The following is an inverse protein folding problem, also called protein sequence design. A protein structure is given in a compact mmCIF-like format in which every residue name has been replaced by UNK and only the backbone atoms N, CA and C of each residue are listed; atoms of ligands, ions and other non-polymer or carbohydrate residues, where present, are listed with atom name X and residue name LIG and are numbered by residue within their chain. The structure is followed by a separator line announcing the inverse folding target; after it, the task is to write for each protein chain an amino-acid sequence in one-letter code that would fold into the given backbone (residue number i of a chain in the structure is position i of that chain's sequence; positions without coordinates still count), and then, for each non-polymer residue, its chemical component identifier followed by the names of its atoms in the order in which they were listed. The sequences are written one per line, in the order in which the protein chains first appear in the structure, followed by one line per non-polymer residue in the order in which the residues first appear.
data_IF_224159706732
#
_entry.id   IF_224159706732
#
_cell.length_a   1.000
_cell.length_b   1.000
_cell.length_c   1.000
_cell.angle_alpha   90.00
_cell.angle_beta   90.00
_cell.angle_gamma   90.00
#
_symmetry.space_group_name_H-M   'P 1'
#
loop_
_entity.id
_entity.type
_entity.pdbx_description
1 polymer ?
#
# COMPACT_ATOMS: atom_id res chain seq x y z
N UNK A 1 -2.47 -21.50 -4.00
CA UNK A 1 -2.94 -20.34 -4.30
C UNK A 1 -1.95 -20.13 -5.53
N UNK A 2 -2.82 -19.65 -6.37
CA UNK A 2 -2.45 -19.32 -7.95
C UNK A 2 -1.97 -17.67 -7.96
N UNK A 3 -0.30 -18.30 -8.93
CA UNK A 3 0.24 -16.60 -8.76
C UNK A 3 -0.63 -15.94 -9.91
N UNK A 4 0.17 -14.71 -9.94
CA UNK A 4 -0.89 -13.55 -10.77
C UNK A 4 -0.72 -14.20 -12.37
N UNK A 5 -1.71 -13.43 -12.89
CA UNK A 5 -1.84 -13.69 -14.26
C UNK A 5 -2.35 -12.70 -15.23
N UNK A 6 -2.46 -12.78 -16.52
CA UNK A 6 -3.29 -11.37 -16.89
C UNK A 6 -4.21 -11.45 -17.32
N UNK A 7 -5.10 -12.59 -16.60
CA UNK A 7 -6.59 -12.48 -16.28
C UNK A 7 -7.05 -12.03 -15.13
N UNK A 8 -6.07 -12.08 -14.21
CA UNK A 8 -6.49 -12.31 -12.77
C UNK A 8 -6.80 -10.78 -12.61
N UNK A 9 -7.19 -9.81 -12.94
CA UNK A 9 -7.90 -8.37 -11.91
C UNK A 9 -8.89 -8.38 -11.38
N UNK A 10 -8.57 -8.28 -9.85
CA UNK A 10 -9.71 -7.86 -9.30
C UNK A 10 -9.98 -6.21 -9.03
N UNK A 11 -11.33 -6.20 -9.54
CA UNK A 11 -12.06 -4.87 -8.87
C UNK A 11 -12.98 -4.90 -7.81
N UNK A 12 -12.56 -3.65 -6.67
CA UNK A 12 -13.25 -3.64 -5.62
C UNK A 12 -13.94 -2.28 -5.71
N UNK A 13 -13.64 -1.64 -6.61
CA UNK A 13 -14.44 -0.33 -6.73
C UNK A 13 -14.34 0.53 -7.90
N UNK A 14 -15.40 1.08 -8.57
CA UNK A 14 -15.32 1.41 -10.20
C UNK A 14 -16.35 2.70 -9.83
N UNK A 15 -15.64 3.66 -10.61
CA UNK A 15 -16.91 5.00 -10.90
C UNK A 15 -16.53 5.73 -11.75
N UNK A 16 -16.93 6.62 -12.03
CA UNK A 16 -16.82 7.74 -13.60
C UNK A 16 -15.24 8.08 -13.52
N UNK A 17 -14.44 8.41 -12.16
CA UNK A 17 -13.57 9.06 -11.76
C UNK A 17 -12.36 8.10 -11.48
N UNK A 18 -12.68 7.32 -10.38
CA UNK A 18 -11.47 6.24 -9.82
C UNK A 18 -12.02 4.56 -9.94
N UNK A 19 -11.30 3.85 -10.25
CA UNK A 19 -10.87 2.36 -10.14
C UNK A 19 -10.01 2.37 -9.34
N UNK A 20 -10.47 1.36 -8.56
CA UNK A 20 -9.86 0.76 -7.20
C UNK A 20 -9.59 -0.91 -7.76
N UNK A 21 -8.58 -1.31 -7.69
CA UNK A 21 -7.83 -2.91 -7.55
C UNK A 21 -7.63 -3.61 -6.55
N UNK A 22 -7.69 -4.70 -6.12
CA UNK A 22 -6.72 -5.37 -5.06
C UNK A 22 -5.80 -6.10 -6.10
N UNK A 23 -4.65 -5.22 -5.92
CA UNK A 23 -3.33 -5.69 -6.26
C UNK A 23 -2.70 -6.93 -6.02
N UNK A 24 -2.30 -7.70 -6.83
CA UNK A 24 -1.79 -9.52 -6.82
C UNK A 24 -0.31 -8.94 -5.72
N UNK A 25 -0.16 -9.43 -5.09
CA UNK A 25 1.28 -9.71 -4.52
C UNK A 25 2.03 -10.47 -5.93
N UNK A 26 3.27 -9.90 -5.41
CA UNK A 26 4.50 -10.46 -6.65
C UNK A 26 3.86 -9.67 -8.01
N UNK A 27 3.64 -9.11 -7.98
CA UNK A 27 3.24 -8.11 -9.02
C UNK A 27 3.34 -6.36 -8.94
N UNK A 28 4.17 -6.18 -9.90
CA UNK A 28 4.91 -4.46 -10.34
C UNK A 28 4.08 -3.87 -10.88
N UNK A 29 3.64 -2.69 -10.43
CA UNK A 29 2.40 -1.85 -11.42
C UNK A 29 2.75 -1.50 -12.44
N UNK A 30 3.83 -1.24 -12.76
CA UNK A 30 4.35 -1.10 -13.92
C UNK A 30 5.64 -1.14 -14.28
N UNK A 31 6.17 -1.43 -15.97
CA UNK A 31 7.44 -1.40 -16.47
C UNK A 31 7.18 -0.85 -17.86
N UNK A 32 8.84 -0.44 -17.82
CA UNK A 32 9.08 -0.39 -19.32
C UNK A 32 9.43 -0.94 -20.18
N UNK A 33 10.22 -1.91 -19.39
CA UNK A 33 11.17 -3.61 -19.68
C UNK A 33 10.09 -4.30 -20.65
N UNK A 34 10.47 -4.52 -21.68
CA UNK A 34 10.47 -5.61 -22.78
C UNK A 34 9.86 -6.91 -22.15
N UNK A 35 10.70 -7.16 -21.65
CA UNK A 35 11.00 -8.79 -20.54
C UNK A 35 9.93 -8.91 -19.66
N UNK A 36 9.61 -7.70 -18.89
CA UNK A 36 8.60 -7.82 -17.81
C UNK A 36 6.95 -7.81 -18.70
N UNK A 37 6.46 -9.31 -18.40
CA UNK A 37 5.47 -9.40 -19.26
C UNK A 37 3.97 -9.27 -18.35
N UNK A 38 4.01 -9.39 -17.36
CA UNK A 38 2.82 -9.26 -16.13
C UNK A 38 3.47 -7.93 -15.34
N UNK A 39 2.47 -7.25 -15.51
CA UNK A 39 2.30 -5.87 -14.60
C UNK A 39 0.80 -5.60 -14.56
N UNK A 40 0.51 -4.78 -13.35
CA UNK A 40 -0.83 -4.38 -12.99
C UNK A 40 -1.17 -3.53 -14.50
N UNK A 41 -0.20 -2.57 -14.89
CA UNK A 41 -0.89 -1.64 -16.00
C UNK A 41 -0.96 -2.29 -17.00
N UNK A 42 -0.11 -3.84 -17.11
CA UNK A 42 -0.74 -4.28 -18.88
C UNK A 42 -2.24 -5.16 -18.49
N UNK A 43 -2.31 -6.02 -17.09
CA UNK A 43 -3.74 -6.31 -16.62
C UNK A 43 -4.76 -5.22 -16.73
N UNK A 44 -4.73 -3.56 -16.60
CA UNK A 44 -5.61 -3.14 -16.63
C UNK A 44 -5.93 -2.57 -18.39
N UNK A 45 -4.37 -2.69 -19.14
CA UNK A 45 -4.33 -2.51 -20.50
C UNK A 45 -5.34 -3.71 -21.33
N UNK A 46 -5.25 -4.99 -20.45
CA UNK A 46 -5.79 -6.16 -21.61
C UNK A 46 -7.54 -5.92 -21.11
N UNK A 47 -7.96 -5.48 -19.80
CA UNK A 47 -9.03 -6.31 -19.47
C UNK A 47 -10.10 -4.67 -19.86
N UNK A 48 -9.49 -3.41 -19.82
CA UNK A 48 -9.94 -1.96 -20.35
C UNK A 48 -9.29 -1.00 -21.26
N UNK A 49 -8.84 -1.50 -21.86
CA UNK A 49 -7.94 -0.43 -22.78
C UNK A 49 -8.31 0.29 -23.49
N UNK A 50 -10.16 0.68 -23.13
CA UNK A 50 -10.71 1.76 -23.35
C UNK A 50 -10.60 3.24 -22.25
N UNK A 51 -9.81 2.56 -20.85
CA UNK A 51 -9.08 3.66 -19.96
C UNK A 51 -8.07 3.64 -19.91
N UNK A 52 -7.45 3.16 -21.03
CA UNK A 52 -5.71 3.78 -21.31
C UNK A 52 -6.04 5.15 -21.67
N UNK A 53 -4.95 5.92 -20.98
CA UNK A 53 -4.65 6.96 -21.13
C UNK A 53 -3.19 7.43 -22.24
N UNK A 54 -3.59 7.68 -22.91
CA UNK A 54 -2.28 8.28 -24.24
C UNK A 54 -1.40 9.61 -23.53
N UNK A 55 -1.91 10.15 -23.06
CA UNK A 55 -0.95 11.39 -22.16
C UNK A 55 -0.39 10.65 -21.38
N UNK A 56 -0.41 10.06 -20.85
CA UNK A 56 0.76 9.05 -19.83
C UNK A 56 1.72 8.23 -20.09
N UNK A 57 2.79 8.50 -19.90
CA UNK A 57 3.66 7.42 -20.37
C UNK A 57 3.15 5.80 -19.53
N UNK A 58 2.67 5.48 -19.18
CA UNK A 58 2.48 3.93 -18.68
C UNK A 58 0.97 4.25 -18.84
N UNK A 59 -0.05 4.83 -19.60
CA UNK A 59 -1.50 4.92 -20.06
C UNK A 59 -2.43 4.52 -18.83
N UNK A 60 -2.34 5.11 -17.49
CA UNK A 60 -2.81 4.90 -16.30
C UNK A 60 -2.40 5.84 -15.35
N UNK A 61 -2.89 6.73 -14.39
CA UNK A 61 -2.83 7.63 -13.89
C UNK A 61 -3.09 7.11 -12.20
N UNK A 62 -1.96 5.86 -11.82
CA UNK A 62 -1.72 5.81 -10.70
C UNK A 62 -1.79 6.93 -9.76
N UNK A 63 -2.75 6.81 -8.33
CA UNK A 63 -3.07 7.89 -7.33
C UNK A 63 -1.78 7.49 -6.40
N UNK A 64 -1.39 6.29 -6.10
CA UNK A 64 -0.13 5.90 -5.07
C UNK A 64 0.60 4.83 -5.55
N UNK A 65 1.41 4.17 -4.53
CA UNK A 65 1.92 3.43 -5.16
C UNK A 65 2.08 2.07 -3.73
N UNK A 66 2.29 0.45 -4.27
CA UNK A 66 2.53 -0.58 -3.80
C UNK A 66 3.51 -1.30 -3.91
N UNK A 67 4.25 -1.70 -2.79
CA UNK A 67 5.59 -2.64 -3.44
C UNK A 67 5.00 -3.77 -4.16
N UNK A 68 6.19 -4.44 -4.97
CA UNK A 68 5.97 -5.90 -5.55
C UNK A 68 5.06 -6.50 -4.88
N UNK A 69 5.62 -7.10 -3.64
CA UNK A 69 5.41 -8.40 -2.91
C UNK A 69 4.21 -8.06 -2.29
N UNK A 70 3.74 -6.49 -2.24
CA UNK A 70 2.21 -6.29 -1.11
C UNK A 70 1.01 -6.13 -1.96
N UNK A 71 0.22 -7.11 -1.74
CA UNK A 71 -0.94 -7.38 -2.36
C UNK A 71 -1.90 -6.39 -1.98
N UNK A 72 -3.49 -5.73 -2.33
CA UNK A 72 -4.09 -4.85 -2.00
C UNK A 72 -4.53 -3.58 -2.62
N UNK A 73 -5.51 -3.10 -1.88
CA UNK A 73 -6.35 -1.81 -2.61
C UNK A 73 -5.17 -0.94 -3.55
N UNK A 74 -5.16 -0.91 -4.59
CA UNK A 74 -4.63 0.24 -5.58
C UNK A 74 -5.61 1.17 -6.21
N UNK A 75 -5.96 2.66 -6.01
CA UNK A 75 -6.05 3.22 -6.87
C UNK A 75 -5.48 3.79 -8.27
N UNK A 76 -6.58 3.94 -9.05
CA UNK A 76 -6.25 4.31 -10.27
C UNK A 76 -7.43 5.79 -10.60
N UNK A 77 -6.53 6.56 -11.49
CA UNK A 77 -7.44 7.69 -11.90
C UNK A 77 -8.08 7.76 -13.02
N UNK A 78 -9.28 7.89 -13.26
CA UNK A 78 -9.82 7.37 -14.64
C UNK A 78 -9.64 9.01 -15.73
N UNK A 79 -9.33 10.04 -14.95
CA UNK A 79 -9.08 11.46 -15.78
C UNK A 79 -8.40 12.26 -15.27
N UNK A 80 -7.38 13.31 -15.81
CA UNK A 80 -6.84 14.44 -15.45
C UNK A 80 -7.16 15.22 -13.79
N UNK A 81 -8.46 15.24 -13.52
CA UNK A 81 -8.90 16.17 -12.75
C UNK A 81 -8.82 14.87 -12.04
N UNK A 82 -9.47 14.42 -11.51
CA UNK A 82 -9.11 12.90 -10.92
C UNK A 82 -8.02 12.10 -10.40
N UNK A 83 -7.00 12.63 -11.12
CA UNK A 83 -5.40 12.45 -10.98
C UNK A 83 -4.77 13.42 -9.96
N UNK A 84 -5.51 14.76 -10.13
CA UNK A 84 -5.32 16.31 -9.62
C UNK A 84 -5.62 16.17 -8.05
N UNK A 85 -7.01 15.71 -7.94
CA UNK A 85 -7.59 15.54 -6.72
C UNK A 85 -6.74 14.71 -6.22
N UNK A 86 -6.82 13.27 -6.30
CA UNK A 86 -6.30 12.37 -5.80
C UNK A 86 -4.64 12.87 -5.00
N UNK A 87 -4.02 13.06 -6.70
CA UNK A 87 -2.48 14.05 -5.86
C UNK A 87 -2.59 14.96 -4.33
N UNK A 88 -3.12 15.32 -4.50
CA UNK A 88 -3.84 16.82 -3.68
C UNK A 88 -4.29 15.89 -2.18
N UNK A 89 -4.57 14.98 -2.12
CA UNK A 89 -5.13 14.35 -0.66
C UNK A 89 -3.88 13.30 -0.27
N UNK A 90 -3.16 12.99 -1.07
CA UNK A 90 -1.56 11.96 -0.48
C UNK A 90 -0.47 13.27 -0.12
N UNK A 91 -0.74 14.22 -1.21
CA UNK A 91 0.08 15.61 -0.72
C UNK A 91 0.09 16.35 0.55
N UNK A 92 -1.61 16.29 0.70
CA UNK A 92 -1.86 16.84 2.30
C UNK A 92 -1.94 16.09 3.58
N UNK A 93 -1.79 15.13 3.13
CA UNK A 93 -1.64 13.30 4.00
C UNK A 93 -3.16 13.23 4.81
N UNK A 94 -4.19 13.69 3.31
CA UNK A 94 -5.80 13.56 3.96
C UNK A 94 -6.11 11.86 3.42
N UNK A 95 -4.90 10.74 3.41
CA UNK A 95 -5.54 9.79 2.97
C UNK A 95 -5.38 8.84 4.24
N UNK A 96 -6.24 7.94 4.25
CA UNK A 96 -6.06 7.10 5.07
C UNK A 96 -5.76 5.43 4.79
N UNK A 97 -5.10 5.06 5.56
CA UNK A 97 -4.79 3.98 5.02
C UNK A 97 -4.38 2.91 5.90
N UNK A 98 -4.79 1.39 5.88
CA UNK A 98 -4.42 0.26 6.80
C UNK A 98 -4.17 -1.08 6.17
N UNK A 99 -2.79 -1.63 6.80
CA UNK A 99 -2.49 -2.80 6.40
C UNK A 99 -3.43 -4.02 6.65
N UNK A 100 -3.36 -5.21 6.85
CA UNK A 100 -2.94 -6.32 7.59
C UNK A 100 -1.69 -6.85 7.25
N UNK A 101 -1.19 -7.60 8.35
CA UNK A 101 0.37 -8.59 8.55
C UNK A 101 0.35 -9.45 9.06
N UNK A 102 0.76 -10.62 8.99
CA UNK A 102 1.49 -11.55 9.45
C UNK A 102 2.86 -11.19 10.02
N UNK A 103 3.54 -10.62 10.80
CA UNK A 103 5.01 -10.93 11.43
C UNK A 103 4.86 -11.77 12.26
N UNK A 104 6.65 -12.15 12.38
CA UNK A 104 7.36 -13.09 13.24
C UNK A 104 7.43 -13.11 14.89
N UNK A 105 6.46 -13.87 15.21
CA UNK A 105 6.72 -14.16 17.01
C UNK A 105 5.20 -13.62 17.37
N UNK A 106 5.52 -13.14 19.05
CA UNK A 106 4.47 -12.56 19.22
C UNK A 106 4.09 -11.64 19.84
N UNK A 107 3.75 -10.56 19.35
CA UNK A 107 4.02 -9.41 19.67
C UNK A 107 3.24 -8.92 21.45
N UNK A 108 4.29 -8.58 22.35
CA UNK A 108 2.79 -8.95 23.36
C UNK A 108 2.10 -7.34 23.87
N UNK A 109 2.54 -6.32 23.39
CA UNK A 109 1.52 -5.34 23.55
C UNK A 109 0.83 -5.03 22.12
N UNK A 110 -1.05 -4.81 22.76
CA UNK A 110 -1.73 -4.77 22.24
C UNK A 110 -1.83 -4.01 21.23
N UNK A 111 -1.08 -2.88 21.05
CA UNK A 111 -0.94 -1.79 20.73
C UNK A 111 0.58 -0.74 20.53
N UNK A 112 1.08 -0.93 19.16
CA UNK A 112 2.75 -0.01 19.54
C UNK A 112 2.57 0.89 18.48
N UNK A 113 3.32 1.75 19.14
CA UNK A 113 3.39 3.18 17.65
C UNK A 113 4.99 3.33 17.60
N UNK A 114 5.52 3.17 16.37
CA UNK A 114 6.73 2.96 15.90
C UNK A 114 6.84 4.22 15.19
N UNK A 115 8.22 5.42 15.65
CA UNK A 115 8.48 6.38 15.43
C UNK A 115 9.69 6.12 14.80
N UNK A 116 10.79 5.16 14.68
CA UNK A 116 12.01 5.37 13.91
C UNK A 116 11.99 6.44 12.75
N UNK A 117 12.97 6.98 12.53
CA UNK A 117 13.06 8.19 10.84
C UNK A 117 13.56 6.64 10.05
N UNK A 118 13.41 7.00 9.30
CA UNK A 118 13.40 5.90 8.00
C UNK A 118 14.66 6.57 6.53
N UNK A 119 16.07 6.19 6.50
CA UNK A 119 16.75 6.72 5.62
C UNK A 119 17.64 5.73 4.78
N UNK A 120 18.12 6.05 3.69
CA UNK A 120 18.94 4.92 2.50
C UNK A 120 19.76 4.33 3.76
N UNK A 121 19.80 3.25 3.04
CA UNK A 121 21.03 2.31 3.61
C UNK A 121 21.93 2.64 2.33
N UNK A 122 23.01 3.04 2.52
CA UNK A 122 24.58 3.07 1.81
C UNK A 122 25.54 1.63 1.94
N UNK A 123 25.16 1.03 2.83
CA UNK A 123 25.98 0.12 2.66
C UNK A 123 25.58 -1.37 2.36
N UNK A 124 24.53 -1.69 2.26
CA UNK A 124 24.19 -2.94 1.89
C UNK A 124 23.16 -2.64 0.48
N UNK A 125 23.86 -1.52 -0.10
CA UNK A 125 23.33 -1.62 -2.19
C UNK A 125 21.87 -1.78 -1.95
N UNK A 126 21.82 -2.74 -2.76
CA UNK A 126 19.89 -3.02 -3.72
C UNK A 126 19.26 -3.72 -2.82
N UNK A 127 19.90 -4.90 -1.88
CA UNK A 127 19.59 -6.15 -0.98
C UNK A 127 18.52 -5.11 0.28
N UNK A 128 19.14 -4.31 1.23
CA UNK A 128 17.94 -3.67 2.18
C UNK A 128 18.19 -2.00 1.55
N UNK A 129 17.31 -1.69 0.96
CA UNK A 129 17.27 -0.14 0.36
C UNK A 129 16.92 0.92 1.45
N UNK A 130 16.36 0.42 2.60
CA UNK A 130 15.71 1.90 3.72
C UNK A 130 15.92 0.87 4.78
N UNK A 131 16.38 1.84 5.94
CA UNK A 131 16.93 1.45 7.41
C UNK A 131 16.48 2.22 8.39
N UNK A 132 16.92 2.28 9.19
CA UNK A 132 16.27 2.71 10.51
C UNK A 132 17.23 4.00 10.79
N UNK A 133 16.94 5.35 11.36
CA UNK A 133 18.08 5.95 11.77
C UNK A 133 18.66 5.50 13.23
N UNK A 134 20.20 5.85 12.93
CA UNK A 134 20.91 5.09 14.12
C UNK A 134 21.50 3.77 13.62
N UNK A 135 21.19 2.83 12.68
CA UNK A 135 21.75 1.97 12.25
C UNK A 135 23.03 2.53 10.82
N UNK A 136 24.16 1.65 11.12
CA UNK A 136 25.26 1.80 10.35
C UNK A 136 24.61 2.23 8.63
N UNK A 137 25.49 2.90 8.21
CA UNK A 137 25.29 3.55 6.68
C UNK A 137 23.29 4.41 6.98
N UNK A 138 22.71 4.39 7.40
CA UNK A 138 21.50 5.08 7.35
C UNK A 138 21.73 6.43 7.24
N UNK A 139 21.22 6.55 6.05
CA UNK A 139 21.33 8.65 4.89
C UNK A 139 20.24 8.81 4.92
N UNK A 140 20.28 10.51 5.76
CA UNK A 140 18.95 11.19 5.32
C UNK A 140 18.08 10.32 5.48
N UNK A 141 17.63 10.27 7.46
CA UNK A 141 16.20 9.81 7.88
C UNK A 141 15.07 10.58 8.10
N UNK A 142 14.09 10.62 7.65
CA UNK A 142 12.78 11.13 7.27
C UNK A 142 12.15 10.66 8.33
N UNK A 143 11.33 11.61 9.29
CA UNK A 143 10.60 11.12 10.43
C UNK A 143 9.15 10.32 9.61
N UNK A 144 8.86 9.57 10.38
CA UNK A 144 8.09 7.90 10.30
C UNK A 144 6.95 7.86 10.98
N UNK A 145 6.10 7.59 10.87
CA UNK A 145 5.14 7.32 12.29
C UNK A 145 4.29 5.97 11.40
N UNK A 146 4.05 4.97 12.49
CA UNK A 146 3.50 3.44 12.08
C UNK A 146 2.86 3.24 13.15
N UNK A 147 1.51 3.20 13.28
CA UNK A 147 0.44 2.30 14.45
C UNK A 147 -0.07 0.90 14.08
N UNK A 148 0.36 0.39 15.14
CA UNK A 148 0.25 -1.28 15.07
C UNK A 148 -0.61 -1.85 16.42
N UNK A 149 -1.57 -2.13 15.27
CA UNK A 149 -2.64 -3.30 16.64
C UNK A 149 -2.55 -4.44 16.57
N UNK A 150 -1.83 -5.30 17.55
CA UNK A 150 -2.13 -6.73 17.47
C UNK A 150 -3.93 -7.30 17.47
N UNK A 151 -3.88 -8.31 16.35
CA UNK A 151 -5.54 -8.55 16.12
C UNK A 151 -5.61 -9.81 17.02
N UNK A 152 -4.41 -11.07 16.57
CA UNK A 152 -4.60 -12.18 17.01
C UNK A 152 -2.92 -12.82 17.12
N UNK A 153 -3.20 -13.89 18.21
CA UNK A 153 -1.47 -14.78 18.10
C UNK A 153 -2.09 -16.20 17.54
N UNK A 154 -0.98 -16.54 16.50
CA UNK A 154 -1.24 -17.52 16.42
C UNK A 154 0.09 -18.32 15.61
N UNK A 155 0.11 -19.48 15.05
CA UNK A 155 1.21 -20.16 14.27
C UNK A 155 0.76 -19.89 13.06
N UNK A 156 2.06 -19.63 11.87
CA UNK A 156 2.50 -20.12 10.71
C UNK A 156 3.26 -21.07 10.48
N UNK A 157 2.79 -22.16 9.56
CA UNK A 157 3.84 -23.26 9.05
C UNK A 157 4.38 -23.60 10.69
N UNK A 158 4.05 -23.81 11.48
CA UNK A 158 4.88 -24.18 13.28
C UNK A 158 5.02 -22.97 13.37
N UNK A 159 5.72 -21.93 13.50
CA UNK A 159 6.15 -21.04 13.93
C UNK A 159 5.40 -19.91 14.22
N UNK A 160 5.74 -19.31 15.62
CA UNK A 160 4.70 -18.11 16.46
C UNK A 160 4.63 -17.19 15.20
N UNK A 161 3.14 -16.39 15.17
CA UNK A 161 2.70 -15.04 14.58
C UNK A 161 2.58 -14.27 15.30
N UNK A 162 2.26 -13.01 14.81
CA UNK A 162 0.58 -11.97 15.05
C UNK A 162 0.21 -11.80 14.14
N UNK A 163 -1.11 -11.83 13.91
CA UNK A 163 -1.61 -10.93 13.20
C UNK A 163 -1.89 -9.82 13.30
N UNK A 164 -1.63 -8.48 12.33
CA UNK A 164 -1.30 -7.30 13.15
C UNK A 164 -2.16 -6.31 11.83
N UNK A 165 -2.88 -4.88 12.15
CA UNK A 165 -3.05 -3.95 11.34
C UNK A 165 -2.45 -2.97 12.01
N UNK A 166 -1.69 -2.13 10.66
CA UNK A 166 -0.83 -1.60 10.42
C UNK A 166 -1.65 -0.38 9.73
N UNK A 167 -1.70 0.93 10.45
CA UNK A 167 -1.64 2.41 10.41
C UNK A 167 -0.39 3.19 10.15
N UNK A 168 -0.18 3.35 8.72
CA UNK A 168 0.75 4.17 8.41
C UNK A 168 0.64 5.64 8.03
N UNK A 169 0.88 6.22 9.25
CA UNK A 169 0.61 8.11 9.20
C UNK A 169 1.72 8.82 8.14
N UNK A 170 2.53 8.10 8.00
CA UNK A 170 3.61 8.39 7.14
C UNK A 170 3.39 7.77 5.67
N UNK A 171 4.53 7.98 4.90
CA UNK A 171 4.79 7.21 3.80
C UNK A 171 6.44 7.13 2.82
N UNK A 172 6.89 6.38 3.65
CA UNK A 172 8.29 6.35 3.01
C UNK A 172 8.07 4.63 2.19
N UNK A 173 9.31 4.35 1.74
CA UNK A 173 9.61 3.52 1.02
C UNK A 173 9.57 2.06 2.05
N UNK A 174 9.12 1.10 1.44
CA UNK A 174 9.20 0.04 2.85
C UNK A 174 9.05 0.10 3.74
N UNK A 175 8.19 1.37 4.36
CA UNK A 175 7.95 1.84 5.83
C UNK A 175 7.41 0.75 6.72
N UNK A 176 6.50 0.69 6.56
CA UNK A 176 5.69 -1.25 6.83
C UNK A 176 6.61 -2.40 7.83
N UNK A 177 7.45 -2.55 7.08
CA UNK A 177 8.48 -3.84 6.51
C UNK A 177 9.52 -3.34 7.36
N UNK A 178 10.13 -2.27 7.27
CA UNK A 178 11.64 -1.72 7.78
C UNK A 178 11.22 -1.51 9.40
N UNK A 179 9.60 -0.89 9.69
CA UNK A 179 9.34 -0.79 10.79
C UNK A 179 9.59 -2.01 11.73
N UNK A 180 8.27 -2.99 10.94
CA UNK A 180 7.94 -4.66 11.81
C UNK A 180 9.23 -5.09 12.38
N UNK A 181 10.63 -4.96 11.52
CA UNK A 181 11.99 -5.45 11.03
C UNK A 181 12.85 -4.87 12.36
N UNK A 182 12.39 -3.49 12.60
CA UNK A 182 12.92 -2.83 13.56
C UNK A 182 12.72 -3.14 15.03
N UNK A 183 11.06 -3.23 15.13
CA UNK A 183 10.75 -4.11 16.37
C UNK A 183 11.23 -5.78 16.92
N UNK A 184 12.19 -6.18 15.60
CA UNK A 184 12.31 -7.49 16.23
C UNK A 184 11.24 -8.64 15.76
N UNK A 185 10.17 -8.16 14.88
CA UNK A 185 8.90 -8.74 14.18
C UNK A 185 8.38 -8.61 12.61
N UNK A 186 9.65 -9.11 12.31
CA UNK A 186 9.44 -8.62 10.68
C UNK A 186 8.64 -9.57 10.09
N UNK A 187 7.71 -8.99 9.09
CA UNK A 187 6.77 -9.84 8.05
C UNK A 187 6.95 -10.96 7.59
N UNK A 188 6.24 -11.96 7.46
CA UNK A 188 6.88 -13.43 7.15
C UNK A 188 6.36 -13.35 5.48
N UNK A 189 7.64 -13.80 5.04
CA UNK A 189 7.79 -13.33 3.68
C UNK A 189 8.30 -12.73 2.93
N UNK A 190 9.01 -12.11 3.98
CA UNK A 190 10.19 -10.65 3.58
C UNK A 190 11.05 -10.77 3.28
N UNK A 191 11.70 -11.26 2.41
CA UNK A 191 12.67 -11.72 2.01
C UNK A 191 13.91 -10.40 1.86
N UNK A 192 13.72 -9.15 2.14
CA UNK A 192 14.65 -8.28 2.37
C UNK A 192 14.47 -7.99 3.51
N UNK A 193 13.46 -7.99 4.72
CA UNK A 193 13.69 -7.90 5.88
C UNK A 193 13.27 -8.50 7.01
N UNK A 194 13.24 -9.50 6.39
CA UNK A 194 13.36 -11.24 7.71
C UNK A 194 14.93 -11.22 8.06
N UNK A 195 15.04 -11.88 9.26
CA UNK A 195 15.90 -12.63 9.86
C UNK A 195 16.30 -13.93 9.18
N UNK A 196 17.91 -14.32 9.40
CA UNK A 196 18.05 -15.18 7.98
C UNK A 196 17.57 -16.95 9.09
N UNK A 197 17.18 -16.47 10.19
CA UNK A 197 16.70 -17.84 10.74
C UNK A 197 15.29 -18.34 10.54
N UNK A 198 14.48 -17.59 10.03
CA UNK A 198 13.30 -17.14 9.71
C UNK A 198 12.89 -17.93 8.23
N UNK A 199 13.57 -18.16 7.84
CA UNK A 199 13.46 -19.14 6.40
C UNK A 199 12.54 -18.37 5.93
N UNK A 200 12.31 -17.01 5.13
CA UNK A 200 11.37 -16.30 4.78
C UNK A 200 11.71 -16.38 3.32
N UNK A 201 11.88 -17.79 2.80
CA UNK A 201 11.83 -17.94 1.35
C UNK A 201 10.83 -19.08 1.39
N UNK A 202 10.57 -19.88 2.65
CA UNK A 202 9.57 -20.50 2.55
C UNK A 202 7.98 -20.14 2.62
N UNK A 203 7.54 -19.25 2.83
CA UNK A 203 6.57 -18.95 2.72
C UNK A 203 5.90 -18.65 1.34
N UNK A 204 4.88 -18.67 0.50
CA UNK A 204 4.23 -18.86 -0.77
C UNK A 204 4.29 -17.37 -1.04
N UNK A 205 4.26 -16.30 -0.45
CA UNK A 205 4.46 -14.75 -0.94
C UNK A 205 4.72 -13.99 0.72
N UNK A 206 4.98 -12.60 0.49
CA UNK A 206 4.70 -11.54 1.84
C UNK A 206 3.76 -11.24 2.32
N UNK A 207 3.71 -11.15 3.63
CA UNK A 207 2.15 -11.67 4.38
C UNK A 207 1.56 -10.14 4.79
N UNK A 208 2.02 -9.28 3.45
CA UNK A 208 1.29 -7.69 3.79
C UNK A 208 0.75 -7.47 2.53
N UNK A 209 -0.69 -7.13 3.11
CA UNK A 209 -2.12 -6.88 2.56
C UNK A 209 -2.64 -5.17 2.96
N UNK A 210 -2.54 -4.49 1.65
CA UNK A 210 -2.90 -3.32 1.85
C UNK A 210 -4.60 -3.16 2.01
N UNK A 211 -5.21 -3.45 3.10
CA UNK A 211 -6.40 -3.39 3.59
C UNK A 211 -7.29 -2.31 3.30
N UNK A 212 -7.21 -1.32 4.00
CA UNK A 212 -7.76 -0.27 3.93
C UNK A 212 -7.26 0.86 3.00
N UNK A 213 -8.29 1.77 2.33
CA UNK A 213 -7.54 2.70 1.86
C UNK A 213 -8.46 3.98 1.90
N UNK A 214 -9.09 4.78 2.07
CA UNK A 214 -9.70 6.24 2.48
C UNK A 214 -9.45 7.02 1.92
N UNK A 215 -9.32 7.62 0.49
CA UNK A 215 -9.16 8.93 -0.33
C UNK A 215 -10.65 10.20 -0.04
N UNK A 216 -10.48 10.90 0.78
CA UNK A 216 -11.39 11.87 0.66
C UNK A 216 -11.26 13.12 -0.05
N UNK A 217 -12.05 12.89 -1.12
CA UNK A 217 -11.81 14.25 -2.19
C UNK A 217 -13.20 14.53 -1.87
N UNK A 218 -12.40 16.26 -1.23
CA UNK A 218 -13.37 17.37 -1.06
C UNK A 218 -14.60 17.53 -1.73
N UNK A 219 -16.29 16.98 -1.51
CA UNK A 219 -17.03 16.82 -2.00
C UNK A 219 -17.27 18.70 -2.49
N UNK A 220 -17.29 18.55 -3.61
CA UNK A 220 -18.19 20.36 -4.01
C UNK A 220 -19.81 20.24 -3.26
N UNK A 221 -19.65 20.99 -2.43
CA UNK A 221 -20.59 21.48 -1.27
C UNK A 221 -21.62 22.05 -2.32
N UNK A 222 -22.41 21.32 -3.15
CA UNK A 222 -23.40 21.74 -4.26
C UNK A 222 -24.43 22.03 -2.61
N UNK A 223 -24.65 22.92 -2.04
CA UNK A 223 -25.92 23.07 -1.22
C UNK A 223 -26.67 23.63 -2.62
N UNK A 224 -27.55 22.55 -2.61
CA UNK A 224 -29.07 22.43 -2.89
C UNK A 224 -30.04 23.21 -1.55
N UNK A 225 -30.27 24.26 -1.48
CA UNK A 225 -31.12 25.53 -0.82
C UNK A 225 -32.65 25.31 -2.03
N UNK A 226 -33.48 24.31 -1.46
CA UNK A 226 -34.40 24.10 -1.60
C UNK A 226 -34.97 25.10 -1.26
N UNK A 227 -35.62 26.02 -2.39
CA UNK A 227 -36.11 27.56 -2.05
C UNK A 227 -37.24 26.80 -1.28
N UNK A 228 -37.46 26.58 -0.11
CA UNK A 228 -39.23 27.03 0.50
C UNK A 228 -39.55 28.01 -0.39
N UNK A 229 -40.64 28.07 -0.36
CA UNK A 229 -41.76 28.86 -1.02
C UNK A 229 -43.13 29.17 0.13
N UNK A 230 -42.65 30.55 0.82
CA UNK A 230 -43.92 30.73 1.41
C UNK A 230 -44.78 30.33 0.80
N UNK A 231 -46.24 30.04 1.51
CA UNK A 231 -46.83 30.63 2.45
C UNK A 231 -48.21 30.05 2.79
N UNK A 232 -48.58 30.41 4.46
CA UNK A 232 -49.68 29.89 5.34
C UNK A 232 -50.52 30.50 4.74
N UNK A 233 -51.55 30.34 4.06
CA UNK A 233 -52.92 31.05 3.72
C UNK A 233 -54.36 30.17 4.10
N UNK A 234 -55.53 30.33 5.21
CA UNK A 234 -56.66 29.75 5.47
C UNK A 234 -56.46 28.24 5.97
#
# INVERSE_FOLDING_TARGET
MEPGSMENLSIVYQSNDFLVVNKHWDLRIDSKTWRETLTLQKQLRHHFPELADPDTCYGFRFCHQLDFSTSGALCVALNKAAAGSAYKCFKERRVTKAYLALVRGHVQESQVTINYAIGRNSTEGRTHTMCIEGTHGCENPKPSLTELLVLEHGLYSGDPVSKVLLKPLTGRTHQLRVHCSALGHPIVGDLTYGQADDQEDQPFRMMLHAFYLRICMGVHWSVYRGVLHTRPSL
#
